data_IF_281646824032
#
_entry.id   IF_281646824032
#
_cell.length_a   1.000
_cell.length_b   1.000
_cell.length_c   1.000
_cell.angle_alpha   90.00
_cell.angle_beta   90.00
_cell.angle_gamma   90.00
#
_symmetry.space_group_name_H-M   'P 1'
#
loop_
_entity.id
_entity.type
_entity.pdbx_description
1 polymer ?
#
# COMPACT_ATOMS: atom_id res chain seq x y z
N UNK A 1 17.25 17.78 5.17
CA UNK A 1 16.83 17.17 4.61
C UNK A 1 15.93 16.01 5.48
N UNK A 2 14.81 15.32 5.18
CA UNK A 2 13.84 15.02 6.28
C UNK A 2 13.96 13.55 6.67
N UNK A 3 13.95 13.23 7.94
CA UNK A 3 14.44 12.28 8.63
C UNK A 3 12.79 11.32 8.71
N UNK A 4 12.01 12.11 9.37
CA UNK A 4 10.71 11.66 9.89
C UNK A 4 9.69 11.89 9.40
N UNK A 5 8.56 11.56 9.91
CA UNK A 5 7.28 12.02 9.58
C UNK A 5 6.85 13.26 9.79
N UNK A 6 7.64 14.00 10.80
CA UNK A 6 7.46 15.26 11.40
C UNK A 6 7.83 16.21 10.95
N UNK A 7 8.69 16.16 10.12
CA UNK A 7 9.88 17.10 9.30
C UNK A 7 9.68 16.61 7.76
N UNK A 8 8.34 15.97 7.14
CA UNK A 8 8.42 15.88 6.23
C UNK A 8 6.54 16.51 5.92
N UNK A 9 5.86 16.58 6.98
CA UNK A 9 4.72 17.40 7.55
C UNK A 9 5.12 18.85 7.47
N UNK A 10 6.24 19.17 7.94
CA UNK A 10 6.45 20.66 8.27
C UNK A 10 6.82 21.09 6.78
N UNK A 11 8.01 20.74 5.96
CA UNK A 11 7.91 20.57 4.59
C UNK A 11 6.77 20.81 3.37
N UNK A 12 5.47 19.52 3.91
CA UNK A 12 4.57 20.07 3.23
C UNK A 12 3.51 20.62 3.47
N UNK A 13 3.73 21.02 4.87
CA UNK A 13 3.04 22.77 4.84
C UNK A 13 3.32 23.84 4.51
N UNK A 14 4.27 23.79 4.21
CA UNK A 14 5.37 24.88 3.50
C UNK A 14 4.71 24.95 2.07
N UNK A 15 4.43 23.76 1.44
CA UNK A 15 4.02 23.58 -0.38
C UNK A 15 2.73 24.07 -0.09
N UNK A 16 1.81 23.61 0.93
CA UNK A 16 0.39 23.83 1.10
C UNK A 16 0.30 25.50 1.34
N UNK A 17 1.10 26.25 2.20
CA UNK A 17 0.81 27.66 2.35
C UNK A 17 1.18 28.50 1.27
N UNK A 18 2.14 28.17 0.59
CA UNK A 18 2.76 28.37 -0.70
C UNK A 18 1.78 28.25 -1.96
N UNK A 19 1.43 27.54 -2.49
CA UNK A 19 0.25 26.56 -3.56
C UNK A 19 -1.14 26.90 -3.44
N UNK A 20 -1.66 26.33 -1.95
CA UNK A 20 -2.87 26.15 -1.62
C UNK A 20 -3.06 24.86 -2.45
N UNK A 21 -2.44 23.93 -2.87
CA UNK A 21 -2.81 23.20 -3.88
C UNK A 21 -2.09 21.32 -2.88
N UNK A 22 -2.07 21.57 -2.09
CA UNK A 22 -1.51 20.25 -1.36
C UNK A 22 -2.22 20.24 0.06
N UNK A 23 -3.85 20.03 0.32
CA UNK A 23 -4.37 20.14 1.74
C UNK A 23 -4.39 18.86 2.11
N UNK A 24 -3.51 17.46 1.40
CA UNK A 24 -3.59 15.82 2.46
C UNK A 24 -2.68 15.58 2.05
N UNK A 25 -1.86 14.48 2.77
CA UNK A 25 -0.71 13.87 2.31
C UNK A 25 -0.82 12.19 2.28
N UNK A 26 -0.04 11.49 1.70
CA UNK A 26 -0.60 10.38 1.82
C UNK A 26 0.53 9.56 2.43
N UNK A 27 0.64 8.87 3.66
CA UNK A 27 1.83 8.39 4.93
C UNK A 27 2.30 7.18 4.32
N UNK A 28 3.14 6.64 4.46
CA UNK A 28 4.41 5.41 4.17
C UNK A 28 4.24 4.53 5.48
N UNK A 29 3.72 3.27 5.63
CA UNK A 29 3.95 2.71 6.74
C UNK A 29 5.09 1.02 6.22
N UNK A 30 6.06 0.95 7.16
CA UNK A 30 6.20 1.29 8.40
C UNK A 30 7.09 2.31 8.49
N UNK A 31 7.29 2.73 7.77
CA UNK A 31 8.30 3.93 8.08
C UNK A 31 8.34 4.99 8.26
N UNK A 32 6.46 5.72 8.32
CA UNK A 32 6.00 7.20 9.26
C UNK A 32 5.37 6.51 10.58
N UNK A 33 5.94 5.39 11.16
CA UNK A 33 5.21 5.10 12.15
C UNK A 33 5.79 5.82 13.74
N UNK A 34 4.80 6.38 14.72
CA UNK A 34 4.34 7.42 15.63
C UNK A 34 3.73 6.30 16.49
N UNK A 35 4.50 7.11 17.97
CA UNK A 35 3.63 6.42 18.85
C UNK A 35 2.45 6.80 19.51
N UNK A 36 1.64 7.90 18.88
CA UNK A 36 0.80 8.68 18.97
C UNK A 36 0.07 9.51 17.38
N UNK A 37 -1.12 8.85 17.07
CA UNK A 37 -1.26 8.87 15.94
C UNK A 37 -2.48 9.98 15.60
N UNK A 38 -2.97 10.44 17.23
CA UNK A 38 -3.69 11.61 17.34
C UNK A 38 -3.51 12.92 17.41
N UNK A 39 -1.86 12.57 18.09
CA UNK A 39 -1.18 13.97 18.07
C UNK A 39 -0.42 14.14 16.83
N UNK A 40 0.08 13.31 15.95
CA UNK A 40 0.43 13.27 14.76
C UNK A 40 -0.94 14.00 13.62
N UNK A 41 -2.22 13.29 13.96
CA UNK A 41 -3.39 14.42 13.14
C UNK A 41 -3.64 15.82 13.35
N UNK A 42 -3.20 16.67 14.60
CA UNK A 42 -3.39 17.33 15.34
C UNK A 42 -2.45 18.31 14.93
N UNK A 43 -0.79 17.84 14.65
CA UNK A 43 0.03 18.65 14.30
C UNK A 43 -0.05 18.73 12.67
N UNK A 44 -0.46 17.53 11.75
CA UNK A 44 -0.97 18.08 10.56
C UNK A 44 -1.65 18.91 10.23
N UNK A 45 -2.52 19.08 10.55
CA UNK A 45 -3.96 20.17 11.41
C UNK A 45 -3.50 21.60 11.26
N UNK A 46 -2.21 21.47 12.30
CA UNK A 46 -1.63 23.17 12.06
C UNK A 46 -1.07 23.67 11.39
N UNK A 47 -0.74 22.27 9.93
CA UNK A 47 0.09 22.86 9.31
C UNK A 47 -1.44 23.08 7.55
N UNK A 48 -2.55 23.13 8.05
CA UNK A 48 -3.64 23.22 7.05
C UNK A 48 -3.59 21.71 6.28
N UNK A 49 -2.94 20.52 6.72
CA UNK A 49 -3.35 19.07 6.50
C UNK A 49 -3.92 18.42 7.19
N UNK A 50 -4.91 17.72 5.79
CA UNK A 50 -4.71 15.80 6.75
C UNK A 50 -4.26 15.35 5.91
N UNK A 51 -5.27 13.60 5.73
CA UNK A 51 -4.61 12.57 5.84
C UNK A 51 -5.49 11.92 4.36
N UNK A 52 -4.60 11.79 3.42
CA UNK A 52 -4.97 10.92 2.43
C UNK A 52 -5.29 9.40 2.53
N UNK A 53 -4.86 8.42 1.36
CA UNK A 53 -4.49 7.07 1.72
C UNK A 53 -3.82 6.66 2.65
N UNK A 54 -3.53 5.63 3.29
CA UNK A 54 -2.27 4.98 3.76
C UNK A 54 -1.88 3.77 3.26
N UNK A 55 -0.23 4.32 2.45
CA UNK A 55 0.18 2.94 2.05
C UNK A 55 0.54 2.03 2.96
N UNK A 56 0.34 0.98 2.64
CA UNK A 56 1.15 -0.60 3.52
C UNK A 56 2.50 -0.54 2.49
N UNK A 57 3.53 -0.53 2.84
CA UNK A 57 4.91 -1.66 2.15
C UNK A 57 4.86 -2.49 2.61
N UNK A 58 5.09 -3.86 2.30
CA UNK A 58 5.41 -4.96 2.29
C UNK A 58 6.38 -5.44 0.65
N UNK A 59 6.75 -4.81 0.64
CA UNK A 59 7.44 -5.03 -0.69
C UNK A 59 9.25 -5.52 -0.29
N UNK A 60 9.44 -4.76 0.80
CA UNK A 60 11.10 -5.37 1.05
C UNK A 60 11.33 -5.66 2.85
N UNK A 61 11.66 -6.29 3.23
CA UNK A 61 12.23 -6.44 4.51
C UNK A 61 12.42 -5.70 5.68
N UNK A 62 11.82 -5.84 7.09
CA UNK A 62 11.81 -4.57 8.13
C UNK A 62 13.02 -5.28 8.87
N UNK A 63 13.50 -4.48 10.30
CA UNK A 63 14.67 -4.67 10.86
C UNK A 63 13.69 -5.21 12.10
N UNK A 64 13.76 -6.86 12.26
CA UNK A 64 13.34 -7.16 13.40
C UNK A 64 11.87 -8.09 12.44
N UNK A 65 12.16 -8.33 11.81
CA UNK A 65 10.91 -8.62 10.14
C UNK A 65 10.65 -10.47 10.82
N UNK A 66 10.08 -10.93 11.11
CA UNK A 66 10.45 -12.86 11.46
C UNK A 66 10.15 -12.99 9.88
N UNK A 67 9.41 -12.72 8.69
CA UNK A 67 9.52 -13.62 7.62
C UNK A 67 9.50 -12.62 6.60
N UNK A 68 10.55 -13.20 6.02
CA UNK A 68 11.53 -12.34 4.54
C UNK A 68 10.11 -12.17 3.63
N UNK A 69 10.00 -11.12 2.78
CA UNK A 69 9.03 -10.87 1.68
C UNK A 69 9.92 -10.89 0.70
N UNK A 70 11.48 -11.64 0.83
CA UNK A 70 12.53 -11.90 -0.82
C UNK A 70 11.70 -12.57 -1.86
N UNK A 71 10.84 -13.40 -1.16
CA UNK A 71 9.95 -14.48 -2.46
C UNK A 71 8.51 -13.91 -2.66
N UNK A 72 8.09 -12.64 -2.47
CA UNK A 72 6.95 -12.16 -2.31
C UNK A 72 6.07 -11.87 -0.93
N UNK A 73 5.44 -11.14 -0.54
CA UNK A 73 4.25 -10.80 0.48
C UNK A 73 2.92 -11.42 0.57
N UNK A 74 2.06 -10.63 0.11
CA UNK A 74 0.57 -11.25 0.06
C UNK A 74 0.21 -12.35 -0.45
N UNK A 75 1.30 -12.69 -2.07
CA UNK A 75 1.33 -13.02 -2.94
C UNK A 75 2.39 -14.90 -2.80
N UNK A 76 3.07 -14.90 -1.33
CA UNK A 76 4.09 -15.72 -0.91
C UNK A 76 3.47 -16.88 -1.13
N UNK A 77 4.52 -18.00 -1.53
CA UNK A 77 3.68 -19.29 -1.43
C UNK A 77 3.97 -19.54 0.38
N UNK A 78 4.60 -19.39 0.91
CA UNK A 78 4.15 -19.35 2.32
C UNK A 78 3.32 -19.16 2.66
N UNK A 79 2.36 -19.30 4.06
CA UNK A 79 1.05 -19.17 4.62
C UNK A 79 1.79 -18.06 5.68
N UNK A 80 2.62 -18.43 6.34
CA UNK A 80 2.96 -17.60 7.80
C UNK A 80 3.65 -16.17 6.97
N UNK A 81 4.16 -16.17 5.82
CA UNK A 81 4.66 -14.88 5.25
C UNK A 81 3.15 -14.13 5.03
N UNK A 82 2.60 -14.53 4.02
CA UNK A 82 0.97 -13.86 3.93
C UNK A 82 0.87 -13.67 5.32
N UNK A 83 0.59 -14.44 5.66
CA UNK A 83 -0.08 -13.99 7.63
C UNK A 83 0.57 -12.67 7.80
N UNK A 84 1.63 -12.80 8.28
CA UNK A 84 2.36 -11.44 8.04
C UNK A 84 2.56 -10.02 7.54
N UNK A 85 2.35 -10.36 6.35
CA UNK A 85 1.62 -9.06 5.36
C UNK A 85 0.23 -8.95 5.57
N UNK A 86 -0.75 -9.63 5.86
CA UNK A 86 -2.01 -9.18 6.03
C UNK A 86 -1.77 -8.06 7.61
N UNK A 87 -1.41 -8.82 8.49
CA UNK A 87 -1.65 -8.77 9.85
C UNK A 87 -0.67 -7.04 9.29
N UNK A 88 -0.07 -6.90 8.68
CA UNK A 88 0.64 -5.36 8.19
C UNK A 88 -0.29 -4.62 7.96
N UNK A 89 -1.19 -4.76 6.92
CA UNK A 89 -2.30 -4.21 5.95
C UNK A 89 -3.34 -3.97 7.25
N UNK A 90 -3.77 -4.64 8.07
CA UNK A 90 -4.42 -4.65 9.51
C UNK A 90 -4.14 -3.73 10.62
N UNK A 91 -3.15 -3.47 10.52
CA UNK A 91 -2.54 -2.64 11.11
C UNK A 91 -2.77 -0.64 10.29
N UNK A 92 -1.99 -0.84 9.24
CA UNK A 92 -2.37 -0.14 8.22
C UNK A 92 -3.77 0.39 8.48
N UNK A 93 -4.71 -0.71 8.38
CA UNK A 93 -5.78 -0.02 8.49
C UNK A 93 -6.34 0.81 10.09
N UNK A 94 -5.97 0.43 11.38
CA UNK A 94 -6.17 1.15 12.47
C UNK A 94 -5.10 2.45 12.65
N UNK A 95 -3.90 2.18 11.59
CA UNK A 95 -3.36 3.79 11.64
C UNK A 95 -4.74 4.83 10.84
N UNK A 96 -5.24 4.33 9.44
CA UNK A 96 -5.70 5.27 9.34
C UNK A 96 -7.40 5.55 9.61
N UNK A 97 -7.55 4.86 10.29
CA UNK A 97 -8.81 5.03 11.13
C UNK A 97 -8.48 6.35 12.03
N UNK A 98 -7.45 6.26 12.37
CA UNK A 98 -7.01 6.96 13.81
C UNK A 98 -6.58 8.19 13.30
N UNK A 99 -5.57 8.36 12.05
CA UNK A 99 -5.70 10.08 11.16
C UNK A 99 -7.11 10.10 10.87
N UNK A 100 -7.75 9.35 10.40
CA UNK A 100 -8.98 9.95 9.64
C UNK A 100 -8.81 10.12 7.97
N UNK A 101 -7.71 8.94 7.78
CA UNK A 101 -7.73 8.94 6.05
C UNK A 101 -8.76 7.86 5.71
N UNK A 102 -9.12 8.40 4.26
CA UNK A 102 -10.31 7.60 3.88
C UNK A 102 -9.80 6.39 2.98
N UNK A 103 -8.95 6.16 2.91
CA UNK A 103 -8.08 5.06 1.94
C UNK A 103 -7.01 4.61 2.41
N UNK A 104 -7.15 3.03 2.21
CA UNK A 104 -5.83 2.43 2.43
C UNK A 104 -5.28 1.88 0.79
N UNK A 105 -3.84 2.52 0.05
CA UNK A 105 -3.49 1.76 -0.69
C UNK A 105 -2.54 0.49 -0.56
N UNK A 106 -3.09 -0.56 -1.63
CA UNK A 106 -2.15 -1.56 -1.36
C UNK A 106 -1.45 -1.51 -2.49
N UNK A 107 0.05 -1.59 -2.44
CA UNK A 107 1.12 -1.95 -3.57
C UNK A 107 2.14 -3.06 -3.17
N UNK A 108 2.43 -4.07 -4.30
CA UNK A 108 2.90 -5.36 -3.53
C UNK A 108 3.82 -5.54 -4.94
N UNK A 109 5.36 -5.69 -4.68
CA UNK A 109 6.39 -6.25 -5.67
C UNK A 109 6.63 -7.76 -5.87
N UNK A 110 5.27 -8.30 -5.52
CA UNK A 110 5.63 -10.31 -5.44
C UNK A 110 5.08 -10.06 -6.82
N UNK A 111 6.26 -11.22 -7.20
CA UNK A 111 6.20 -11.53 -8.70
C UNK A 111 7.60 -12.89 -8.97
N UNK A 112 7.84 -13.00 -10.38
CA UNK A 112 8.45 -14.16 -10.40
C UNK A 112 9.58 -13.37 -11.98
N UNK A 113 10.62 -14.03 -11.75
CA UNK A 113 11.89 -13.28 -12.55
C UNK A 113 11.95 -14.47 -14.05
N UNK A 114 11.27 -15.66 -13.86
CA UNK A 114 11.61 -16.65 -15.00
C UNK A 114 10.26 -17.33 -14.77
N UNK A 115 9.99 -17.53 -16.44
CA UNK A 115 8.64 -18.61 -16.78
C UNK A 115 9.23 -20.16 -15.81
N UNK A 116 8.56 -20.67 -15.30
CA UNK A 116 8.65 -21.58 -14.33
C UNK A 116 9.40 -21.99 -12.92
N UNK A 117 9.93 -20.60 -12.36
CA UNK A 117 10.04 -19.87 -11.00
C UNK A 117 9.19 -20.19 -10.05
N UNK A 118 8.04 -19.70 -10.44
CA UNK A 118 6.46 -19.68 -9.56
C UNK A 118 5.55 -19.62 -10.48
N UNK A 119 4.39 -20.12 -10.07
CA UNK A 119 2.99 -19.96 -11.00
C UNK A 119 2.45 -18.44 -10.95
N UNK A 120 2.23 -17.84 -11.78
CA UNK A 120 1.56 -16.49 -11.35
C UNK A 120 0.35 -16.86 -11.40
N UNK A 121 -0.19 -17.53 -11.57
CA UNK A 121 -1.96 -17.82 -11.61
C UNK A 121 -2.10 -18.49 -9.96
N UNK A 122 -1.09 -19.18 -9.36
CA UNK A 122 -1.10 -19.51 -7.80
C UNK A 122 -0.50 -18.08 -7.21
N UNK A 123 -0.17 -17.29 -7.55
CA UNK A 123 0.42 -16.08 -7.03
C UNK A 123 -0.68 -15.27 -6.59
N UNK A 124 -1.66 -14.84 -7.64
CA UNK A 124 -2.73 -14.37 -7.92
C UNK A 124 -3.68 -14.74 -6.96
N UNK A 125 -4.03 -16.42 -6.84
CA UNK A 125 -4.79 -16.59 -5.93
C UNK A 125 -4.68 -16.48 -4.78
N UNK A 126 -3.21 -16.80 -4.43
CA UNK A 126 -3.09 -16.47 -2.69
C UNK A 126 -3.04 -14.83 -2.68
N UNK A 127 -2.77 -14.24 -3.65
CA UNK A 127 -2.88 -12.57 -3.83
C UNK A 127 -4.31 -12.22 -2.75
N UNK A 128 -5.39 -12.48 -4.01
CA UNK A 128 -6.88 -12.69 -3.55
C UNK A 128 -7.32 -13.38 -2.45
N UNK A 129 -6.96 -14.50 -1.91
CA UNK A 129 -7.19 -14.60 -0.73
C UNK A 129 -6.50 -14.18 0.74
N UNK A 130 -5.30 -13.54 0.31
CA UNK A 130 -4.94 -12.54 1.83
C UNK A 130 -5.56 -11.49 1.71
N UNK A 131 -6.26 -10.47 0.35
CA UNK A 131 -6.61 -9.40 0.24
C UNK A 131 -7.83 -8.88 0.42
N UNK A 132 -8.77 -10.28 0.69
CA UNK A 132 -10.09 -10.99 1.45
C UNK A 132 -10.08 -10.78 2.85
N UNK A 133 -8.87 -11.23 3.59
CA UNK A 133 -9.04 -11.02 4.76
C UNK A 133 -8.68 -9.49 4.91
N UNK A 134 -8.15 -8.57 4.51
CA UNK A 134 -7.60 -7.25 4.14
C UNK A 134 -8.79 -6.68 4.60
N UNK A 135 -9.71 -6.69 2.86
CA UNK A 135 -10.77 -6.04 2.64
C UNK A 135 -12.32 -6.28 3.35
N UNK A 136 -11.99 -7.54 4.44
CA UNK A 136 -13.26 -7.95 5.32
C UNK A 136 -12.97 -6.94 6.47
N UNK A 137 -11.47 -6.24 6.58
CA UNK A 137 -11.58 -5.78 7.96
C UNK A 137 -11.65 -4.05 7.83
N UNK A 138 -11.69 -3.64 7.05
CA UNK A 138 -12.03 -2.22 6.31
C UNK A 138 -13.57 -1.77 6.60
N UNK A 139 -13.38 -0.83 8.01
CA UNK A 139 -14.64 0.30 8.30
C UNK A 139 -15.19 0.63 7.72
N UNK A 140 -16.62 0.77 7.39
CA UNK A 140 -17.36 1.81 6.65
C UNK A 140 -16.76 3.14 6.48
N UNK A 141 -17.12 3.48 5.02
CA UNK A 141 -16.54 4.72 4.39
C UNK A 141 -14.87 5.17 3.63
N UNK A 142 -14.16 3.67 4.43
CA UNK A 142 -12.87 3.36 3.63
C UNK A 142 -12.63 2.34 2.65
N UNK A 143 -12.15 2.97 1.60
CA UNK A 143 -12.16 2.33 0.20
C UNK A 143 -10.53 1.79 0.24
N UNK A 144 -10.08 0.57 -0.82
CA UNK A 144 -9.12 0.25 -0.50
C UNK A 144 -8.71 0.53 -1.84
N UNK A 145 -7.39 0.91 -2.45
CA UNK A 145 -6.75 1.31 -3.79
C UNK A 145 -5.53 -0.20 -4.24
N UNK A 146 -5.87 -0.64 -5.18
CA UNK A 146 -5.55 -1.97 -5.52
C UNK A 146 -4.24 -1.13 -6.46
N UNK A 147 -2.93 -1.03 -6.45
CA UNK A 147 -1.82 -0.28 -7.26
C UNK A 147 -1.34 -1.45 -7.84
N UNK A 148 -0.86 -0.99 -9.44
CA UNK A 148 -0.61 -2.13 -10.27
C UNK A 148 1.31 -1.47 -10.66
N UNK A 149 2.18 -2.56 -10.86
CA UNK A 149 3.73 -2.40 -11.11
C UNK A 149 4.12 -3.17 -12.05
N UNK A 150 4.20 -2.88 -13.52
CA UNK A 150 4.58 -3.90 -14.33
C UNK A 150 5.73 -5.27 -13.69
N UNK A 151 6.73 -4.47 -13.29
CA UNK A 151 8.08 -5.17 -12.69
C UNK A 151 9.02 -4.31 -11.56
N UNK A 152 9.53 -4.74 -10.57
CA UNK A 152 10.60 -3.97 -9.57
C UNK A 152 9.77 -4.19 -8.16
N UNK A 153 10.37 -3.81 -7.29
CA UNK A 153 11.87 -3.92 -7.05
C UNK A 153 12.06 -5.25 -7.80
N UNK A 154 11.88 -6.40 -7.25
CA UNK A 154 13.09 -7.73 -7.10
C UNK A 154 12.43 -8.62 -8.10
N UNK A 155 11.26 -8.36 -9.18
CA UNK A 155 11.02 -9.32 -10.02
C UNK A 155 10.60 -8.53 -11.59
N UNK A 156 10.72 -9.23 -12.84
CA UNK A 156 10.20 -9.10 -13.82
C UNK A 156 9.62 -9.03 -13.99
N UNK A 157 8.36 -9.76 -13.67
CA UNK A 157 7.25 -9.49 -13.45
C UNK A 157 6.50 -9.45 -12.08
N UNK A 158 5.86 -8.52 -11.94
CA UNK A 158 5.03 -8.90 -10.94
C UNK A 158 3.58 -9.39 -11.30
N UNK A 159 2.79 -9.78 -9.86
CA UNK A 159 1.78 -10.72 -9.86
C UNK A 159 0.12 -9.69 -10.45
N UNK A 160 0.64 -8.28 -9.87
CA UNK A 160 -0.65 -7.42 -10.25
C UNK A 160 0.19 -6.09 -11.26
N UNK A 161 0.34 -6.79 -12.19
CA UNK A 161 1.72 -5.91 -13.24
C UNK A 161 0.72 -4.92 -13.58
N UNK A 162 -0.74 -4.76 -14.15
CA UNK A 162 -1.20 -4.21 -14.63
C UNK A 162 -2.67 -3.51 -14.55
N UNK A 163 -3.30 -2.67 -14.85
CA UNK A 163 -4.74 -1.33 -14.42
C UNK A 163 -5.57 -3.01 -14.82
N UNK A 164 -5.36 -3.96 -15.75
CA UNK A 164 -6.55 -4.85 -15.65
C UNK A 164 -6.21 -6.28 -14.63
N UNK A 165 -5.40 -6.69 -14.32
CA UNK A 165 -5.26 -7.05 -13.16
C UNK A 165 -5.31 -6.34 -11.52
N UNK A 166 -5.15 -5.06 -11.80
CA UNK A 166 -5.80 -4.39 -10.38
C UNK A 166 -7.20 -4.70 -10.35
N UNK A 167 -7.80 -4.23 -11.58
CA UNK A 167 -9.29 -4.33 -11.71
C UNK A 167 -9.86 -5.48 -11.51
N UNK A 168 -9.74 -6.83 -11.75
CA UNK A 168 -10.03 -7.70 -11.64
C UNK A 168 -9.88 -8.31 -10.21
N UNK A 169 -8.33 -8.18 -9.27
CA UNK A 169 -8.57 -7.91 -8.20
C UNK A 169 -9.58 -6.84 -7.19
N UNK A 170 -9.83 -5.95 -7.79
CA UNK A 170 -10.97 -4.55 -6.99
C UNK A 170 -12.34 -5.43 -7.31
N UNK A 171 -12.81 -5.88 -8.67
CA UNK A 171 -14.37 -6.49 -8.98
C UNK A 171 -14.39 -7.49 -8.20
N UNK A 172 -13.56 -8.51 -7.82
CA UNK A 172 -13.21 -10.01 -6.78
C UNK A 172 -13.56 -9.29 -5.55
N UNK A 173 -12.97 -8.55 -4.90
CA UNK A 173 -13.29 -8.33 -3.72
C UNK A 173 -14.12 -7.55 -3.28
N UNK A 174 -14.46 -6.57 -4.06
CA UNK A 174 -15.88 -5.80 -3.88
C UNK A 174 -16.39 -4.19 -3.83
N UNK A 175 -17.46 -3.34 -3.61
CA UNK A 175 -17.90 -2.44 -4.50
C UNK A 175 -16.27 -1.11 -3.01
N UNK A 176 -16.03 -1.50 -2.33
CA UNK A 176 -14.99 -0.38 -1.29
C UNK A 176 -13.66 -0.67 -2.25
N UNK A 177 -13.03 -1.96 -2.58
CA UNK A 177 -12.05 -1.90 -3.28
C UNK A 177 -12.17 -1.72 -4.79
N UNK A 178 -10.74 -0.30 -5.13
CA UNK A 178 -10.46 0.47 -6.54
C UNK A 178 -9.23 0.27 -7.00
N UNK A 179 -9.25 -0.01 -8.19
CA UNK A 179 -8.12 -0.27 -9.33
C UNK A 179 -7.78 1.75 -9.00
N UNK A 180 -6.13 1.40 -8.56
CA UNK A 180 -5.14 2.90 -8.72
C UNK A 180 -4.27 2.52 -9.57
N UNK A 181 -4.67 3.85 -10.63
CA UNK A 181 -3.81 3.93 -12.39
C UNK A 181 -2.68 4.68 -11.90
N UNK A 182 -1.56 4.18 -11.40
CA UNK A 182 0.05 5.21 -11.60
C UNK A 182 0.13 5.37 -13.13
N UNK A 183 0.26 6.70 -13.81
CA UNK A 183 0.43 6.84 -15.10
C UNK A 183 1.55 6.08 -15.37
N UNK A 184 3.06 6.30 -14.22
CA UNK A 184 4.45 5.51 -14.61
C UNK A 184 4.36 4.14 -14.73
N UNK A 185 3.50 3.81 -13.65
CA UNK A 185 3.38 2.09 -13.87
C UNK A 185 3.19 1.36 -15.10
N UNK A 186 3.39 2.22 -16.19
CA UNK A 186 2.45 1.26 -17.47
C UNK A 186 3.92 1.11 -18.42
N UNK A 187 3.83 -0.40 -18.99
CA UNK A 187 4.76 -0.77 -19.98
C UNK A 187 4.62 0.21 -21.11
N UNK A 188 5.60 1.04 -21.82
CA UNK A 188 5.89 1.11 -23.13
C UNK A 188 4.74 1.33 -24.10
N UNK A 189 4.48 0.07 -24.31
CA UNK A 189 3.62 -0.31 -25.38
C UNK A 189 2.15 -0.76 -25.16
N UNK A 190 1.85 -0.53 -23.87
CA UNK A 190 0.51 -0.78 -23.13
C UNK A 190 -0.41 0.22 -22.62
N UNK A 191 -1.07 0.77 -24.23
CA UNK A 191 -1.98 1.67 -23.48
C UNK A 191 -3.24 1.28 -23.48
#
# INVERSE_FOLDING_TARGET
EPRHIHDRLADCGVIQALTRGARTVSPHFPWDKVSDYNALRQEAAQYGLGFDAINSNSFQDQVGQKHSYKFGSLANAAADTRAQAVAHNLECIEIGKALGSPALTVWVGDGTNFPGQQSLGRMFENYLQAMEAVYAALPDGMQMFIEHKMYEPAFYSTVISDWGSSLMAAQHLGPKAKCLVDLGHHAPNVN
#
